data_IF_209418390385
#
_entry.id   IF_209418390385
#
_cell.length_a   1.000
_cell.length_b   1.000
_cell.length_c   1.000
_cell.angle_alpha   90.00
_cell.angle_beta   90.00
_cell.angle_gamma   90.00
#
_symmetry.space_group_name_H-M   'P 1'
#
loop_
_entity.id
_entity.type
_entity.pdbx_description
1 polymer ?
#
# COMPACT_ATOMS: atom_id res chain seq x y z
N UNK A 1 1.80 22.43 1.25
CA UNK A 1 0.69 23.07 0.70
C UNK A 1 0.46 23.50 1.62
N UNK A 2 -0.19 24.72 1.26
CA UNK A 2 -0.95 25.71 3.08
C UNK A 2 -2.42 25.39 2.11
N UNK A 3 -3.13 25.03 3.47
CA UNK A 3 -4.82 25.18 3.30
C UNK A 3 -5.53 26.36 3.58
N UNK A 4 -4.66 27.67 4.88
CA UNK A 4 -5.73 28.41 5.05
C UNK A 4 -7.14 28.70 4.52
N UNK A 5 -6.99 29.04 3.13
CA UNK A 5 -7.80 29.96 2.81
C UNK A 5 -9.03 28.24 2.37
N UNK A 6 -9.01 26.93 2.12
CA UNK A 6 -9.71 26.26 2.08
C UNK A 6 -10.38 25.86 3.57
N UNK A 7 -9.75 25.77 4.58
CA UNK A 7 -10.35 25.97 6.45
C UNK A 7 -10.74 27.14 6.29
N UNK A 8 -10.58 28.05 6.21
CA UNK A 8 -11.79 29.19 6.72
C UNK A 8 -12.65 29.98 5.67
N UNK A 9 -12.94 29.46 4.13
CA UNK A 9 -13.98 29.57 3.62
C UNK A 9 -14.67 28.52 3.16
N UNK A 10 -15.70 28.60 3.72
CA UNK A 10 -16.99 27.38 3.97
C UNK A 10 -17.79 27.13 2.32
N UNK A 11 -17.56 26.00 1.72
CA UNK A 11 -17.95 25.75 0.28
C UNK A 11 -16.72 26.20 -0.40
N UNK A 12 -15.80 26.17 0.27
CA UNK A 12 -14.63 26.08 -0.87
C UNK A 12 -14.10 25.02 -1.63
N UNK A 13 -14.13 24.78 -2.40
CA UNK A 13 -13.44 23.39 -3.39
C UNK A 13 -11.89 23.83 -3.72
N UNK A 14 -11.32 22.97 -3.90
CA UNK A 14 -9.71 23.16 -4.23
C UNK A 14 -9.65 21.58 -5.06
N UNK A 15 -8.48 21.90 -6.00
CA UNK A 15 -8.50 20.57 -6.81
C UNK A 15 -6.71 20.72 -7.35
N UNK A 16 -5.81 19.77 -6.63
CA UNK A 16 -4.67 19.70 -6.85
C UNK A 16 -4.58 18.47 -8.65
N UNK A 17 -3.74 18.32 -8.80
CA UNK A 17 -2.79 17.57 -9.47
C UNK A 17 -1.26 17.23 -9.44
N UNK A 18 -1.13 16.03 -8.41
CA UNK A 18 0.30 15.91 -7.97
C UNK A 18 0.75 14.83 -8.55
N UNK A 19 2.21 15.27 -9.10
CA UNK A 19 3.00 14.05 -9.76
C UNK A 19 3.45 13.58 -8.75
N UNK A 20 3.26 11.92 -8.62
CA UNK A 20 4.83 11.51 -8.08
C UNK A 20 5.65 11.22 -8.29
N UNK A 21 6.88 12.14 -7.24
CA UNK A 21 7.97 11.85 -7.64
C UNK A 21 8.81 11.61 -6.70
N UNK A 22 10.51 11.93 -6.80
CA UNK A 22 11.58 11.04 -5.69
C UNK A 22 11.25 11.52 -4.28
N UNK A 23 10.60 12.70 -3.96
CA UNK A 23 10.49 12.88 -2.39
C UNK A 23 9.43 11.42 -2.01
N UNK A 24 8.71 11.21 -2.49
CA UNK A 24 7.57 10.13 -1.94
C UNK A 24 8.56 8.32 -2.66
N UNK A 25 9.15 8.46 -0.77
CA UNK A 25 9.98 7.14 -0.55
C UNK A 25 8.88 5.62 -0.98
N UNK A 26 8.99 4.83 -1.49
CA UNK A 26 8.35 3.67 -1.45
C UNK A 26 9.18 2.62 -2.06
N UNK A 27 8.71 1.66 -1.73
CA UNK A 27 9.78 0.34 -1.71
C UNK A 27 9.84 -0.42 -3.28
N UNK A 28 8.60 -0.32 -4.19
CA UNK A 28 8.80 -0.69 -5.44
C UNK A 28 9.40 0.79 -6.51
N UNK A 29 9.42 0.50 -7.44
CA UNK A 29 9.68 1.82 -8.46
C UNK A 29 8.56 1.74 -9.78
N UNK A 30 8.01 3.13 -9.49
CA UNK A 30 6.48 2.93 -10.57
C UNK A 30 7.40 3.36 -11.91
N UNK A 31 6.17 3.30 -12.89
CA UNK A 31 6.89 3.61 -13.94
C UNK A 31 6.01 4.38 -14.50
N UNK A 32 6.74 5.47 -15.29
CA UNK A 32 6.43 6.56 -15.95
C UNK A 32 6.18 7.74 -14.83
N UNK A 33 5.20 8.80 -15.04
CA UNK A 33 4.83 9.85 -13.96
C UNK A 33 3.66 10.08 -13.43
N UNK A 34 3.59 9.16 -12.44
CA UNK A 34 1.63 8.89 -12.42
C UNK A 34 1.53 10.11 -11.96
N UNK A 35 0.16 10.46 -11.80
CA UNK A 35 -0.75 11.68 -11.11
C UNK A 35 -1.72 11.10 -10.71
N UNK A 36 -1.69 11.79 -9.03
CA UNK A 36 -3.03 11.77 -8.52
C UNK A 36 -3.67 13.23 -8.43
N UNK A 37 -4.82 13.56 -8.25
CA UNK A 37 -5.98 14.16 -8.15
C UNK A 37 -6.25 14.66 -7.24
N UNK A 38 -5.86 15.39 -6.46
CA UNK A 38 -6.80 15.70 -5.08
C UNK A 38 -7.39 16.37 -4.66
N UNK A 39 -9.04 16.64 -3.99
CA UNK A 39 -10.06 17.17 -3.97
C UNK A 39 -9.93 17.48 -2.44
N UNK A 40 -10.15 18.92 -2.49
CA UNK A 40 -10.18 19.53 -0.64
C UNK A 40 -11.70 20.12 -0.71
N UNK A 41 -12.68 19.88 0.01
CA UNK A 41 -13.89 20.27 -0.29
C UNK A 41 -14.05 20.83 1.70
N UNK A 42 -14.45 22.32 1.80
CA UNK A 42 -14.69 23.12 2.93
C UNK A 42 -16.30 22.60 3.59
N UNK A 43 -16.82 21.60 4.15
CA UNK A 43 -18.32 21.33 4.15
C UNK A 43 -18.47 22.19 5.68
N UNK A 44 -17.59 21.88 6.58
CA UNK A 44 -17.99 23.01 7.97
C UNK A 44 -16.99 23.77 8.47
N UNK A 45 -17.16 24.71 9.11
CA UNK A 45 -15.69 25.65 9.71
C UNK A 45 -14.75 24.60 10.64
N UNK A 46 -13.04 24.78 10.24
CA UNK A 46 -12.53 24.03 10.56
C UNK A 46 -12.11 22.93 10.16
N UNK A 47 -13.14 22.14 9.64
CA UNK A 47 -13.17 20.49 8.83
C UNK A 47 -13.03 20.82 7.32
N UNK A 48 -12.08 19.91 7.05
CA UNK A 48 -12.61 19.69 5.13
C UNK A 48 -11.93 18.55 5.36
N UNK A 49 -12.85 17.77 4.03
CA UNK A 49 -12.52 16.50 3.27
C UNK A 49 -11.44 16.64 2.33
N UNK A 50 -10.50 15.55 2.37
CA UNK A 50 -9.64 15.35 1.05
C UNK A 50 -10.13 14.09 0.51
N UNK A 51 -9.77 14.44 -0.88
CA UNK A 51 -10.23 13.02 -1.63
C UNK A 51 -9.28 12.72 -2.50
N UNK A 52 -8.36 11.27 -2.29
CA UNK A 52 -7.90 11.16 -3.65
C UNK A 52 -7.88 10.57 -4.63
N UNK A 53 -7.86 10.33 -5.71
CA UNK A 53 -8.03 9.66 -7.32
C UNK A 53 -6.59 9.50 -7.55
N UNK A 54 -6.54 8.20 -8.41
CA UNK A 54 -5.41 8.19 -8.82
C UNK A 54 -4.59 6.64 -9.28
N UNK A 55 -4.12 6.01 -10.32
CA UNK A 55 -3.75 5.17 -10.71
C UNK A 55 -2.11 4.93 -10.49
N UNK A 56 -1.63 4.44 -9.80
CA UNK A 56 -0.12 3.75 -9.86
C UNK A 56 0.78 2.66 -10.42
N UNK A 57 1.46 2.44 -11.70
CA UNK A 57 1.72 1.33 -12.12
C UNK A 57 3.18 0.98 -11.70
N UNK A 58 3.32 -0.45 -11.25
CA UNK A 58 4.75 -0.25 -10.47
C UNK A 58 5.42 -1.62 -11.36
N UNK A 59 6.95 -2.25 -10.79
CA UNK A 59 7.44 -3.02 -11.34
C UNK A 59 7.87 -3.81 -10.64
N UNK A 60 7.55 -4.92 -10.39
CA UNK A 60 7.54 -6.07 -9.01
C UNK A 60 7.61 -7.28 -9.35
N UNK A 61 7.83 -7.97 -8.12
CA UNK A 61 7.89 -9.61 -8.60
C UNK A 61 7.02 -10.33 -7.88
N UNK A 62 6.48 -11.43 -8.41
CA UNK A 62 5.25 -12.41 -8.02
C UNK A 62 6.05 -13.04 -6.93
N UNK A 63 5.11 -12.81 -5.39
CA UNK A 63 5.50 -13.30 -4.57
C UNK A 63 5.52 -15.37 -4.28
N UNK A 64 5.23 -15.59 -4.96
CA UNK A 64 5.21 -17.11 -5.16
C UNK A 64 6.30 -18.00 -6.67
N UNK A 65 6.49 -17.20 -7.48
CA UNK A 65 7.40 -17.66 -8.24
C UNK A 65 8.11 -16.98 -8.75
N UNK A 66 8.28 -15.93 -7.92
CA UNK A 66 9.26 -14.57 -8.21
C UNK A 66 9.39 -14.20 -9.69
N UNK A 67 8.80 -14.27 -10.95
CA UNK A 67 8.75 -13.77 -12.30
C UNK A 67 8.34 -12.23 -12.24
N UNK A 68 8.63 -11.67 -12.79
CA UNK A 68 8.70 -10.13 -12.86
C UNK A 68 7.53 -9.61 -13.53
N UNK A 69 6.53 -8.89 -13.13
CA UNK A 69 5.67 -8.37 -13.66
C UNK A 69 5.33 -6.79 -13.75
N UNK A 70 4.32 -6.40 -14.22
CA UNK A 70 3.91 -5.14 -14.31
C UNK A 70 2.53 -5.22 -13.05
N UNK A 71 2.35 -4.52 -12.42
CA UNK A 71 0.98 -4.18 -11.83
C UNK A 71 0.68 -2.36 -11.12
N UNK A 72 -0.90 -2.45 -10.88
CA UNK A 72 -1.29 -1.70 -11.04
C UNK A 72 -2.25 -1.30 -9.97
N UNK A 73 -1.76 -0.13 -9.23
CA UNK A 73 -2.65 -0.05 -7.90
C UNK A 73 -3.58 1.26 -8.32
N UNK A 74 -4.84 1.38 -7.42
CA UNK A 74 -5.74 2.22 -7.69
C UNK A 74 -5.54 2.80 -6.24
N UNK A 75 -5.42 4.48 -6.01
CA UNK A 75 -5.69 4.87 -4.93
C UNK A 75 -6.61 5.80 -5.21
N UNK A 76 -7.62 5.77 -3.85
CA UNK A 76 -9.14 6.49 -4.18
C UNK A 76 -9.46 5.92 -2.76
N UNK A 77 -9.14 7.56 -1.79
CA UNK A 77 -9.07 7.44 -0.59
C UNK A 77 -9.97 8.89 -0.33
N UNK A 78 -10.58 8.89 1.24
CA UNK A 78 -11.29 9.93 1.50
C UNK A 78 -10.98 10.27 2.77
N UNK A 79 -10.40 11.52 3.38
CA UNK A 79 -10.10 11.98 4.72
C UNK A 79 -10.34 13.04 5.01
N UNK A 80 -10.58 12.94 6.48
CA UNK A 80 -11.01 14.42 7.09
C UNK A 80 -9.79 15.16 7.58
N UNK A 81 -9.51 16.72 7.65
CA UNK A 81 -8.50 17.32 7.71
C UNK A 81 -8.88 18.33 8.77
N UNK A 82 -8.72 18.28 10.24
CA UNK A 82 -9.12 19.17 10.95
C UNK A 82 -8.03 20.18 11.95
N UNK A 83 -8.57 21.43 11.02
CA UNK A 83 -7.32 22.96 11.16
C UNK A 83 -7.61 22.77 13.05
N UNK A 84 -6.16 23.82 13.04
CA UNK A 84 -5.47 24.07 14.51
C UNK A 84 -6.13 24.73 15.36
N UNK A 85 -7.35 25.38 14.72
CA UNK A 85 -8.43 26.53 15.62
C UNK A 85 -9.46 25.28 16.59
N UNK A 86 -9.45 24.22 16.21
CA UNK A 86 -10.52 23.53 16.64
C UNK A 86 -9.97 22.15 17.51
N UNK A 87 -10.70 21.72 18.48
CA UNK A 87 -9.99 21.03 19.61
C UNK A 87 -10.68 19.68 18.74
N UNK A 88 -9.57 18.76 18.61
CA UNK A 88 -9.69 17.55 18.46
C UNK A 88 -8.98 16.45 19.63
N UNK A 89 -9.15 15.79 19.43
CA UNK A 89 -8.48 14.46 20.25
C UNK A 89 -7.31 14.08 19.62
N UNK A 90 -6.32 13.29 21.10
CA UNK A 90 -5.21 12.99 20.41
C UNK A 90 -4.36 12.09 19.66
N UNK A 91 -5.48 11.01 19.46
CA UNK A 91 -5.74 10.42 18.53
C UNK A 91 -5.94 10.57 16.95
N UNK A 92 -6.82 11.94 17.04
CA UNK A 92 -7.31 12.48 15.59
C UNK A 92 -6.34 13.16 15.09
N UNK A 93 -5.61 13.96 15.93
CA UNK A 93 -4.25 14.49 16.01
C UNK A 93 -3.11 14.01 15.08
N UNK A 94 -2.55 12.54 15.96
CA UNK A 94 -1.32 11.29 15.36
C UNK A 94 -1.93 11.16 14.14
N UNK A 95 -2.91 10.71 13.86
CA UNK A 95 -3.54 10.25 12.38
C UNK A 95 -3.55 11.31 11.64
N UNK A 96 -3.20 12.45 11.57
CA UNK A 96 -3.12 13.43 10.58
C UNK A 96 -1.53 14.60 10.72
N UNK A 97 -0.73 13.38 11.31
CA UNK A 97 0.58 13.72 11.41
C UNK A 97 1.19 14.64 9.92
N UNK A 98 0.68 14.46 8.67
CA UNK A 98 0.97 15.00 7.69
C UNK A 98 0.31 16.24 7.58
N UNK A 99 -0.07 17.04 8.34
CA UNK A 99 -0.84 18.15 8.56
C UNK A 99 0.00 19.11 9.85
N UNK A 100 0.61 20.01 9.33
CA UNK A 100 1.44 21.06 10.63
C UNK A 100 1.04 22.58 10.54
N UNK A 101 -0.32 22.34 11.62
CA UNK A 101 -1.13 23.60 11.49
C UNK A 101 -1.94 24.09 10.26
N UNK A 102 -1.57 24.78 9.25
CA UNK A 102 -2.50 24.75 8.02
C UNK A 102 -1.75 24.53 6.63
N UNK A 103 -0.32 23.48 7.13
CA UNK A 103 0.53 23.18 5.84
C UNK A 103 0.75 21.98 5.91
N UNK A 104 0.29 21.30 4.77
CA UNK A 104 0.02 19.68 4.52
C UNK A 104 1.14 19.46 3.41
N UNK A 105 1.53 18.61 4.40
CA UNK A 105 2.75 17.68 3.64
C UNK A 105 2.39 16.59 2.91
N UNK A 106 1.95 17.17 1.34
CA UNK A 106 1.29 16.11 0.48
C UNK A 106 2.69 15.08 -0.13
N UNK A 107 3.79 14.84 0.25
CA UNK A 107 4.37 13.08 -0.12
C UNK A 107 4.20 12.62 1.43
N UNK A 108 4.25 13.00 1.97
CA UNK A 108 3.29 11.93 3.47
C UNK A 108 2.39 11.46 3.39
N UNK A 109 1.34 12.21 2.84
CA UNK A 109 -0.07 11.88 2.99
C UNK A 109 0.20 10.91 1.87
N UNK A 110 0.64 11.22 0.65
CA UNK A 110 0.30 10.38 -0.07
C UNK A 110 1.24 8.91 -0.17
N UNK A 111 2.40 8.79 0.80
CA UNK A 111 2.69 7.64 1.13
C UNK A 111 2.24 7.06 1.94
N UNK A 112 1.75 7.23 3.07
CA UNK A 112 0.49 7.03 3.84
C UNK A 112 -0.46 5.75 2.77
N UNK A 113 -1.01 7.07 2.19
CA UNK A 113 -2.07 6.58 1.29
C UNK A 113 -1.69 4.90 0.43
N UNK A 114 -0.16 4.90 0.13
CA UNK A 114 0.22 3.89 -0.75
C UNK A 114 0.60 2.64 -0.24
N UNK A 115 1.07 3.11 1.74
CA UNK A 115 1.21 1.64 1.98
C UNK A 115 -0.50 1.44 2.30
N UNK A 116 -1.44 1.60 3.03
CA UNK A 116 -2.93 1.39 3.12
C UNK A 116 -3.16 0.70 1.96
N UNK A 117 -3.13 1.12 0.51
CA UNK A 117 -3.86 0.96 -1.10
C UNK A 117 -2.84 -0.67 -1.48
N UNK A 118 -1.51 -0.68 -0.68
CA UNK A 118 -0.52 -1.67 -1.05
C UNK A 118 -1.25 -3.47 -1.34
N UNK A 119 -1.43 -4.26 -2.48
CA UNK A 119 -1.95 -5.30 -1.75
C UNK A 119 -1.08 -5.97 -1.17
N UNK A 120 -1.81 -6.77 -0.19
CA UNK A 120 -0.80 -7.91 0.47
C UNK A 120 0.24 -8.88 -0.03
N UNK A 121 -0.13 -9.27 -1.29
CA UNK A 121 0.40 -10.07 -1.64
C UNK A 121 0.46 -9.93 -3.28
N UNK A 122 1.97 -9.91 -3.97
CA UNK A 122 1.91 -9.67 -5.36
C UNK A 122 1.68 -10.71 -5.91
N UNK A 123 0.38 -11.50 -6.83
CA UNK A 123 0.79 -12.39 -8.00
C UNK A 123 0.51 -12.09 -8.99
N UNK A 124 1.83 -12.68 -10.24
CA UNK A 124 1.14 -12.84 -11.81
C UNK A 124 -0.23 -13.19 -11.95
N UNK A 125 -0.53 -13.91 -11.35
CA UNK A 125 -2.28 -14.54 -11.61
C UNK A 125 -2.63 -14.99 -10.57
N UNK A 126 -3.86 -15.33 -9.91
CA UNK A 126 -4.19 -15.74 -8.78
C UNK A 126 -4.15 -17.55 -8.42
N UNK A 127 -4.12 -18.58 -9.38
CA UNK A 127 -3.60 -19.69 -9.27
C UNK A 127 -2.48 -19.92 -9.48
N UNK A 128 -1.33 -18.73 -9.29
CA UNK A 128 0.16 -19.05 -9.70
C UNK A 128 0.40 -20.18 -8.39
N UNK A 129 1.17 -20.85 -9.26
CA UNK A 129 1.59 -22.57 -7.98
C UNK A 129 3.15 -22.48 -7.83
N UNK A 130 3.81 -21.06 -8.17
CA UNK A 130 4.64 -20.69 -7.48
C UNK A 130 6.06 -21.34 -8.30
N UNK A 131 6.95 -21.37 -7.26
CA UNK A 131 8.65 -22.51 -7.47
C UNK A 131 8.13 -23.28 -6.51
N UNK A 132 9.05 -24.83 -6.96
CA UNK A 132 9.34 -25.50 -6.10
C UNK A 132 10.87 -25.30 -5.10
N UNK A 133 10.31 -25.64 -3.60
CA UNK A 133 11.21 -25.41 -2.90
C UNK A 133 12.42 -26.37 -3.01
N UNK A 134 12.25 -27.58 -3.54
CA UNK A 134 13.81 -27.79 -3.78
C UNK A 134 14.73 -27.47 -4.57
N UNK A 135 14.12 -27.34 -6.03
CA UNK A 135 15.01 -27.27 -7.44
C UNK A 135 14.83 -26.12 -7.93
N UNK A 136 13.64 -24.91 -6.87
CA UNK A 136 13.31 -23.95 -7.88
C UNK A 136 12.66 -23.92 -8.97
N UNK A 137 11.85 -24.87 -9.82
CA UNK A 137 11.50 -24.98 -10.97
C UNK A 137 10.11 -23.89 -11.18
N UNK A 138 9.62 -23.86 -11.41
CA UNK A 138 8.82 -22.75 -12.07
C UNK A 138 7.38 -23.83 -12.09
N UNK A 139 6.97 -24.49 -11.12
CA UNK A 139 5.06 -24.89 -10.78
C UNK A 139 4.10 -24.32 -12.22
N UNK A 140 4.29 -23.10 -12.62
CA UNK A 140 3.68 -22.87 -13.73
C UNK A 140 3.88 -23.20 -14.65
N UNK A 141 4.82 -23.67 -15.02
CA UNK A 141 5.53 -24.17 -16.96
C UNK A 141 5.75 -25.71 -16.59
N UNK A 142 4.96 -26.38 -15.40
CA UNK A 142 4.96 -27.76 -14.95
C UNK A 142 5.70 -28.63 -13.84
N UNK A 143 5.01 -29.75 -13.64
CA UNK A 143 5.50 -30.52 -12.60
C UNK A 143 6.94 -30.45 -12.68
N UNK A 144 8.01 -30.96 -11.21
CA UNK A 144 9.13 -31.33 -10.90
C UNK A 144 8.68 -32.83 -10.57
N UNK A 145 10.12 -33.83 -10.42
CA UNK A 145 10.13 -34.98 -9.89
C UNK A 145 10.30 -34.96 -8.33
N UNK A 146 10.60 -33.49 -7.91
CA UNK A 146 10.78 -33.63 -6.59
C UNK A 146 10.00 -34.08 -5.72
N UNK A 147 10.29 -34.58 -4.50
CA UNK A 147 8.79 -35.10 -3.19
C UNK A 147 8.66 -33.91 -2.27
N UNK A 148 7.51 -33.61 -2.16
CA UNK A 148 7.20 -32.14 -1.61
C UNK A 148 6.89 -32.46 -0.15
N UNK A 149 7.22 -33.68 0.23
CA UNK A 149 7.43 -34.21 1.81
C UNK A 149 8.97 -33.65 1.92
N UNK A 150 8.57 -32.36 2.85
CA UNK A 150 9.75 -32.00 4.16
C UNK A 150 9.62 -31.89 5.31
N UNK A 151 10.12 -32.91 6.28
CA UNK A 151 9.84 -33.34 7.43
C UNK A 151 10.43 -32.13 8.33
N UNK A 152 9.49 -31.76 8.72
CA UNK A 152 9.78 -30.63 10.14
C UNK A 152 10.51 -31.14 11.01
N UNK A 153 11.80 -30.20 10.89
CA UNK A 153 12.95 -31.39 12.18
C UNK A 153 12.49 -30.97 13.71
N UNK A 154 11.86 -30.32 14.07
CA UNK A 154 11.03 -30.60 15.11
C UNK A 154 10.22 -31.63 15.46
N UNK A 155 9.73 -32.26 14.68
CA UNK A 155 9.10 -33.79 14.32
C UNK A 155 9.45 -34.77 14.18
N UNK A 156 11.03 -34.47 13.86
CA UNK A 156 11.58 -35.56 13.65
C UNK A 156 11.97 -36.92 14.95
N UNK A 157 11.72 -36.30 15.77
CA UNK A 157 11.41 -37.38 17.00
C UNK A 157 9.93 -38.23 16.96
N UNK A 158 8.61 -37.43 16.70
CA UNK A 158 7.77 -38.47 16.31
C UNK A 158 7.17 -39.06 15.16
N UNK A 159 8.29 -38.74 14.32
CA UNK A 159 8.02 -39.86 13.24
C UNK A 159 9.05 -41.38 13.74
N UNK A 160 10.16 -41.10 14.51
CA UNK A 160 10.57 -42.11 15.11
C UNK A 160 9.46 -43.13 16.42
N UNK A 161 8.77 -42.36 16.51
CA UNK A 161 7.86 -43.04 18.06
C UNK A 161 7.12 -43.90 16.78
N UNK A 162 6.63 -43.29 15.50
CA UNK A 162 5.76 -43.92 14.77
C UNK A 162 5.91 -45.03 14.04
N UNK A 163 7.38 -44.94 13.53
CA UNK A 163 8.10 -46.23 12.58
C UNK A 163 8.69 -47.52 13.80
N UNK A 164 8.70 -46.75 15.20
CA UNK A 164 9.14 -47.84 15.99
C UNK A 164 7.97 -48.43 16.75
N UNK A 165 6.65 -48.46 16.33
CA UNK A 165 5.64 -48.78 17.17
C UNK A 165 4.63 -49.99 15.70
N UNK A 166 5.57 -50.56 15.32
CA UNK A 166 5.13 -51.66 14.68
C UNK A 166 5.47 -52.34 14.51
#
# INVERSE_FOLDING_TARGET
MNLTEVFHQEGKKLTVEVLLDERITFKEKWIGNPTITLEFSNLEKGKIIIKGQGKVKFISNCDRCLSKMEKEVSLDFERDLFSPDISIDEDTKEEQYYLEGYELDIPLLIQEVLHMCWPTKILCKEDCKGICKKCGKDLNQGSCSCDDFVPDVRFANLMDIFNNSQ
#
